data_IF_762377816439
#
_entry.id   IF_762377816439
#
_cell.length_a   1.000
_cell.length_b   1.000
_cell.length_c   1.000
_cell.angle_alpha   90.00
_cell.angle_beta   90.00
_cell.angle_gamma   90.00
#
_symmetry.space_group_name_H-M   'P 1'
#
loop_
_entity.id
_entity.type
_entity.pdbx_description
1 polymer ?
#
# COMPACT_ATOMS: atom_id res chain seq x y z
N UNK A 1 -41.49 29.26 2.16
CA UNK A 1 -41.73 27.28 1.50
C UNK A 1 -40.23 27.14 0.44
N UNK A 2 -40.26 27.80 -0.16
CA UNK A 2 -38.87 28.31 -1.65
C UNK A 2 -37.91 27.65 -0.82
N UNK A 3 -37.04 28.27 -0.40
CA UNK A 3 -35.95 28.45 0.36
C UNK A 3 -35.42 27.02 1.01
N UNK A 4 -36.60 26.43 1.75
CA UNK A 4 -36.59 25.01 2.43
C UNK A 4 -36.34 23.59 1.54
N UNK A 5 -36.84 24.21 0.19
CA UNK A 5 -36.60 23.40 -0.95
C UNK A 5 -35.17 23.10 -1.08
N UNK A 6 -34.83 24.24 -1.27
CA UNK A 6 -33.65 24.53 -2.29
C UNK A 6 -33.07 23.84 -1.58
N UNK A 7 -32.49 24.48 0.04
CA UNK A 7 -31.58 24.05 1.20
C UNK A 7 -31.51 22.28 1.21
N UNK A 8 -32.85 22.12 1.51
CA UNK A 8 -32.63 20.29 1.00
C UNK A 8 -31.87 19.61 0.10
N UNK A 9 -32.38 20.32 -0.96
CA UNK A 9 -31.71 19.74 -2.53
C UNK A 9 -29.97 20.28 -2.62
N UNK A 10 -29.73 21.65 -2.11
CA UNK A 10 -28.43 21.61 -2.28
C UNK A 10 -27.51 20.58 -1.14
N UNK A 11 -28.46 20.83 0.10
CA UNK A 11 -27.64 19.55 1.22
C UNK A 11 -27.61 18.01 0.90
N UNK A 12 -28.47 17.83 0.01
CA UNK A 12 -28.62 16.08 -0.36
C UNK A 12 -27.42 16.02 -1.19
N UNK A 13 -27.22 17.09 -2.45
CA UNK A 13 -25.99 17.30 -3.39
C UNK A 13 -24.93 17.20 -2.70
N UNK A 14 -24.52 17.62 -1.93
CA UNK A 14 -23.40 18.15 -0.73
C UNK A 14 -23.42 16.83 -0.23
N UNK A 15 -23.89 16.18 0.47
CA UNK A 15 -23.98 14.68 1.22
C UNK A 15 -23.65 13.70 0.30
N UNK A 16 -24.06 13.37 -0.78
CA UNK A 16 -23.86 12.96 -2.01
C UNK A 16 -22.49 12.92 -2.03
N UNK A 17 -21.82 13.90 -3.36
CA UNK A 17 -20.43 14.53 -3.25
C UNK A 17 -19.23 14.03 -2.10
N UNK A 18 -19.39 14.67 -1.33
CA UNK A 18 -19.25 14.29 0.18
C UNK A 18 -18.70 12.39 0.71
N UNK A 19 -20.29 11.93 0.12
CA UNK A 19 -19.79 10.56 0.59
C UNK A 19 -18.90 9.41 -0.24
N UNK A 20 -19.13 10.64 -1.99
CA UNK A 20 -18.19 9.42 -3.06
C UNK A 20 -16.43 10.18 -2.03
N UNK A 21 -16.61 10.89 -1.77
CA UNK A 21 -15.31 12.04 -1.81
C UNK A 21 -14.72 10.92 -0.34
N UNK A 22 -15.41 10.56 0.66
CA UNK A 22 -14.80 9.75 1.76
C UNK A 22 -14.58 8.33 0.98
N UNK A 23 -15.36 7.52 0.49
CA UNK A 23 -15.18 6.34 0.29
C UNK A 23 -14.13 6.32 -0.63
N UNK A 24 -14.12 7.15 -1.79
CA UNK A 24 -12.94 6.66 -2.21
C UNK A 24 -11.34 7.43 -2.06
N UNK A 25 -11.37 8.88 -1.53
CA UNK A 25 -10.11 9.46 -1.22
C UNK A 25 -9.66 8.86 0.23
N UNK A 26 -10.73 9.15 0.82
CA UNK A 26 -10.47 8.82 2.27
C UNK A 26 -10.15 7.59 2.75
N UNK A 27 -11.20 6.48 2.53
CA UNK A 27 -10.66 5.10 2.21
C UNK A 27 -9.26 4.93 1.67
N UNK A 28 -8.44 5.77 0.52
CA UNK A 28 -7.47 5.19 -0.26
C UNK A 28 -6.62 5.56 0.91
N UNK A 29 -6.40 6.78 1.25
CA UNK A 29 -5.49 7.21 2.50
C UNK A 29 -5.50 6.55 3.90
N UNK A 30 -6.83 5.54 3.75
CA UNK A 30 -6.89 4.44 5.52
C UNK A 30 -5.72 3.43 4.90
N UNK A 31 -6.12 2.72 3.82
CA UNK A 31 -5.96 1.70 3.79
C UNK A 31 -4.10 2.09 2.95
N UNK A 32 -3.80 2.92 2.40
CA UNK A 32 -2.61 3.14 1.98
C UNK A 32 -1.59 3.52 3.01
N UNK A 33 -1.80 4.16 4.12
CA UNK A 33 -1.53 4.02 5.46
C UNK A 33 -1.22 3.01 6.37
N UNK A 34 -2.14 2.02 6.23
CA UNK A 34 -1.96 0.40 6.69
C UNK A 34 -1.46 -0.07 5.84
N UNK A 35 -0.91 0.41 4.72
CA UNK A 35 0.14 -0.83 3.55
C UNK A 35 1.38 -0.06 3.82
N UNK A 36 1.77 1.32 4.12
CA UNK A 36 2.88 1.54 4.11
C UNK A 36 3.10 1.38 5.85
N UNK A 37 2.46 0.93 7.19
CA UNK A 37 2.81 0.55 8.00
C UNK A 37 3.71 -0.69 8.01
N UNK A 38 2.76 -1.41 7.22
CA UNK A 38 3.11 -3.05 7.34
C UNK A 38 4.42 -2.87 6.24
N UNK A 39 4.72 -2.02 5.52
CA UNK A 39 6.43 -1.92 4.47
C UNK A 39 7.50 -1.53 5.59
N UNK A 40 6.73 -0.64 6.41
CA UNK A 40 7.92 0.03 7.73
C UNK A 40 8.34 -0.78 8.39
N UNK A 41 7.08 -1.97 9.11
CA UNK A 41 7.75 -3.25 9.71
C UNK A 41 8.72 -4.34 8.97
N UNK A 42 8.05 -4.37 7.68
CA UNK A 42 8.88 -5.17 6.96
C UNK A 42 10.36 -4.75 6.42
N UNK A 43 10.48 -3.52 6.81
CA UNK A 43 11.95 -2.63 6.43
C UNK A 43 12.88 -2.73 7.97
N UNK A 44 12.61 -3.01 8.89
CA UNK A 44 12.71 -3.26 9.89
C UNK A 44 13.16 -4.79 9.94
N UNK A 45 12.84 -5.78 9.22
CA UNK A 45 13.10 -7.05 9.30
C UNK A 45 14.41 -7.34 7.93
N UNK A 46 13.91 -7.00 6.75
CA UNK A 46 15.03 -6.96 5.85
C UNK A 46 15.86 -6.29 5.85
N UNK A 47 15.73 -5.15 5.80
CA UNK A 47 16.54 -4.10 5.76
C UNK A 47 16.93 -3.31 4.93
N UNK A 48 16.39 -3.29 3.60
CA UNK A 48 16.59 -4.11 2.32
C UNK A 48 17.35 -2.83 1.81
N UNK A 49 17.21 -1.50 1.70
CA UNK A 49 17.84 -0.44 1.79
C UNK A 49 19.30 -0.76 1.90
N UNK A 50 19.47 -0.86 2.90
CA UNK A 50 20.47 -0.84 3.32
C UNK A 50 21.63 -2.19 3.38
N UNK A 51 20.82 -3.40 3.22
CA UNK A 51 21.81 -4.82 2.36
C UNK A 51 21.88 -4.31 0.43
N UNK A 52 21.10 -3.31 0.58
CA UNK A 52 21.45 -3.40 -1.04
C UNK A 52 22.33 -2.29 -1.05
N UNK A 53 22.51 -1.03 -0.19
CA UNK A 53 24.07 -0.36 0.26
C UNK A 53 24.79 -0.63 0.17
N UNK A 54 24.70 -1.76 1.06
CA UNK A 54 25.97 -2.66 1.19
C UNK A 54 26.90 -3.83 0.68
N UNK A 55 26.23 -4.42 -0.35
CA UNK A 55 25.74 -5.51 -1.00
C UNK A 55 27.27 -5.99 -1.85
N UNK A 56 27.73 -5.25 -1.64
CA UNK A 56 29.40 -5.74 -1.75
C UNK A 56 30.64 -5.41 -0.75
N UNK A 57 30.29 -5.26 0.26
CA UNK A 57 30.90 -5.16 1.61
C UNK A 57 31.01 -6.28 2.63
N UNK A 58 31.99 -6.88 2.93
CA UNK A 58 32.51 -8.10 3.45
C UNK A 58 31.26 -7.79 4.54
N UNK A 59 30.74 -8.65 5.03
CA UNK A 59 30.71 -9.33 6.42
C UNK A 59 30.93 -9.27 7.76
N UNK A 60 31.06 -8.73 8.37
CA UNK A 60 31.81 -9.27 9.69
C UNK A 60 33.91 -8.18 9.58
N UNK A 61 33.44 -7.66 8.01
CA UNK A 61 35.30 -7.45 7.60
C UNK A 61 35.69 -9.01 7.45
N UNK A 62 35.31 -10.24 7.35
CA UNK A 62 36.21 -11.11 7.17
C UNK A 62 36.40 -11.44 5.98
N UNK A 63 37.97 -11.27 5.50
CA UNK A 63 38.60 -11.08 4.40
C UNK A 63 39.13 -12.05 3.71
N UNK A 64 38.47 -13.42 4.03
CA UNK A 64 38.49 -15.05 3.74
C UNK A 64 37.99 -14.63 2.38
N UNK A 65 38.51 -15.62 1.48
CA UNK A 65 37.72 -15.88 -0.15
C UNK A 65 36.06 -16.68 -0.04
N UNK A 66 35.78 -17.07 1.43
CA UNK A 66 34.75 -17.39 1.28
C UNK A 66 33.67 -16.76 1.95
N UNK A 67 34.55 -15.73 2.77
CA UNK A 67 33.67 -14.86 3.07
C UNK A 67 33.20 -13.82 2.34
N UNK A 68 33.96 -13.05 1.58
CA UNK A 68 34.13 -12.53 0.48
C UNK A 68 33.10 -12.73 -1.04
N UNK A 69 32.77 -14.08 -1.11
CA UNK A 69 31.81 -14.50 -2.08
C UNK A 69 30.69 -14.88 -1.25
N UNK A 70 30.15 -15.79 -0.08
CA UNK A 70 29.06 -16.16 0.57
C UNK A 70 28.40 -15.08 1.34
N UNK A 71 29.09 -13.87 1.43
CA UNK A 71 28.31 -12.95 1.99
C UNK A 71 27.38 -11.77 1.23
N UNK A 72 27.82 -11.48 0.07
CA UNK A 72 27.07 -10.87 -0.98
C UNK A 72 25.75 -11.35 -1.22
N UNK A 73 26.15 -13.00 -1.47
CA UNK A 73 25.23 -14.26 -2.01
C UNK A 73 23.50 -13.90 -0.75
N UNK A 74 24.13 -14.18 0.49
CA UNK A 74 23.15 -14.27 1.48
C UNK A 74 22.39 -12.81 1.29
N UNK A 75 23.08 -11.52 1.22
CA UNK A 75 22.64 -9.92 1.51
C UNK A 75 21.79 -10.45 0.03
N UNK A 76 21.72 -10.79 -0.99
CA UNK A 76 21.37 -10.82 -2.65
C UNK A 76 19.87 -11.37 -2.12
N UNK A 77 20.07 -12.13 -1.53
CA UNK A 77 19.08 -13.45 -1.20
C UNK A 77 17.76 -12.56 -0.28
N UNK A 78 18.32 -12.08 1.14
CA UNK A 78 17.61 -11.33 1.52
C UNK A 78 16.82 -10.02 0.44
N UNK A 79 17.84 -9.42 -0.04
CA UNK A 79 17.32 -8.49 -0.72
C UNK A 79 16.32 -8.28 -2.03
N UNK A 80 16.17 -9.75 -2.60
CA UNK A 80 15.04 -10.53 -3.31
C UNK A 80 14.28 -10.80 -2.68
N UNK A 81 14.53 -11.64 -1.70
CA UNK A 81 12.93 -11.95 -0.90
C UNK A 81 12.60 -10.83 -0.40
N UNK A 82 13.29 -9.27 0.09
CA UNK A 82 12.48 -8.51 0.77
C UNK A 82 11.27 -7.88 -0.14
N UNK A 83 12.04 -7.58 -1.33
CA UNK A 83 11.55 -6.85 -2.33
C UNK A 83 10.68 -7.40 -2.87
N UNK A 84 10.46 -8.86 -3.27
CA UNK A 84 9.64 -10.10 -3.35
C UNK A 84 8.04 -9.84 -2.96
N UNK A 85 8.35 -9.56 -0.89
CA UNK A 85 7.50 -9.56 0.32
C UNK A 85 7.19 -7.76 0.38
N UNK A 86 7.07 -7.26 -0.65
CA UNK A 86 7.07 -5.78 -0.80
C UNK A 86 6.25 -5.34 -1.86
N UNK A 87 6.70 -6.27 -3.29
CA UNK A 87 5.59 -6.30 -3.91
C UNK A 87 4.21 -6.75 -4.06
N UNK A 88 4.37 -8.08 -3.33
CA UNK A 88 3.10 -8.80 -3.01
C UNK A 88 2.43 -8.31 -1.88
N UNK A 89 3.02 -7.29 -0.88
CA UNK A 89 2.09 -6.57 -0.32
C UNK A 89 1.04 -4.88 -0.77
N UNK A 90 2.30 -4.80 -1.62
CA UNK A 90 1.30 -3.38 -2.21
C UNK A 90 0.33 -4.07 -2.93
N UNK A 91 0.36 -5.13 -4.18
CA UNK A 91 -0.52 -5.56 -5.10
C UNK A 91 -1.30 -6.03 -4.01
N UNK A 92 -1.36 -6.53 -2.61
CA UNK A 92 -2.86 -6.82 -2.34
C UNK A 92 -3.39 -5.90 -1.64
N UNK A 93 -2.75 -5.07 -1.16
CA UNK A 93 -3.35 -3.74 -0.56
C UNK A 93 -4.14 -3.29 -1.79
N UNK A 94 -3.67 -2.87 -3.03
CA UNK A 94 -4.30 -2.19 -4.44
C UNK A 94 -5.30 -2.99 -4.61
N UNK A 95 -5.06 -4.68 -4.88
CA UNK A 95 -5.93 -5.04 -5.18
C UNK A 95 -7.90 -5.06 -3.95
N UNK A 96 -7.14 -5.06 -2.49
CA UNK A 96 -7.86 -4.56 -1.93
C UNK A 96 -8.58 -3.40 -1.77
N UNK A 97 -8.11 -2.17 -2.13
CA UNK A 97 -8.25 -1.53 -2.14
C UNK A 97 -9.09 -1.33 -3.65
N UNK A 98 -9.05 -1.64 -4.50
CA UNK A 98 -10.19 -1.74 -6.07
C UNK A 98 -11.38 -2.75 -6.00
N UNK A 99 -11.27 -3.65 -5.03
CA UNK A 99 -12.46 -4.60 -4.34
C UNK A 99 -13.28 -3.38 -3.92
N UNK A 100 -12.78 -2.61 -2.70
CA UNK A 100 -13.74 -2.23 -1.76
C UNK A 100 -14.39 -0.64 -3.04
N UNK A 101 -13.41 -0.21 -4.17
CA UNK A 101 -13.46 0.84 -4.37
C UNK A 101 -15.25 0.62 -5.74
N UNK A 102 -15.36 -0.93 -6.00
CA UNK A 102 -15.71 -1.32 -7.01
C UNK A 102 -17.41 -1.49 -6.47
N UNK A 103 -17.30 -1.55 -4.88
CA UNK A 103 -18.72 -1.81 -3.42
C UNK A 103 -19.92 -0.58 -4.62
N UNK A 104 -19.87 0.72 -4.53
CA UNK A 104 -20.76 1.24 -4.64
C UNK A 104 -21.02 1.31 -6.01
N UNK A 105 -20.45 0.96 -7.23
CA UNK A 105 -20.55 1.40 -8.04
C UNK A 105 -21.11 -0.45 -8.80
N UNK A 106 -21.33 -1.59 -8.10
CA UNK A 106 -21.96 -2.91 -7.75
C UNK A 106 -23.24 -2.55 -7.62
N UNK A 107 -23.42 -1.68 -6.11
CA UNK A 107 -24.83 -1.71 -5.58
C UNK A 107 -25.63 -0.87 -6.44
N UNK A 108 -24.99 0.38 -7.20
CA UNK A 108 -25.79 0.89 -8.22
C UNK A 108 -26.26 -0.14 -9.36
N UNK A 109 -25.45 -0.82 -10.21
CA UNK A 109 -25.69 -1.53 -10.78
C UNK A 109 -26.36 -2.36 -10.44
N UNK A 110 -26.77 -3.07 -9.29
CA UNK A 110 -27.71 -4.48 -9.11
C UNK A 110 -29.00 -3.74 -8.54
N UNK A 111 -28.75 -2.63 -8.66
CA UNK A 111 -30.57 -1.47 -8.34
C UNK A 111 -31.23 -0.90 -9.38
N UNK A 112 -29.98 -0.87 -10.30
CA UNK A 112 -30.84 -0.54 -11.98
C UNK A 112 -30.89 -1.70 -12.52
N UNK A 113 -31.02 -2.47 -12.95
CA UNK A 113 -31.11 -3.86 -13.16
C UNK A 113 -31.85 -5.06 -12.73
#
# INVERSE_FOLDING_TARGET
>A
MSFALIYIVVRAFYSFVKFWRHWYVESFTIIARMAMNVLEKLDRVFAVRINFRFLLQPLYQDYTVVGRVIGPIFRLIRVIVGSLIYSVTVVAAAIFYIVWALLPVFIIYRALT
#
